data_IF_146450137937
#
_entry.id   IF_146450137937
#
_cell.length_a   1.000
_cell.length_b   1.000
_cell.length_c   1.000
_cell.angle_alpha   90.00
_cell.angle_beta   90.00
_cell.angle_gamma   90.00
#
_symmetry.space_group_name_H-M   'P 1'
#
loop_
_entity.id
_entity.type
_entity.pdbx_description
1 polymer ?
#
# COMPACT_ATOMS: atom_id res chain seq x y z
N UNK A 1 13.87 -13.47 -22.52
CA UNK A 1 13.64 -12.74 -20.57
C UNK A 1 13.58 -13.44 -19.45
N UNK A 2 14.47 -13.90 -18.52
CA UNK A 2 13.85 -15.28 -17.72
C UNK A 2 12.46 -14.44 -16.74
N UNK A 3 12.15 -13.37 -16.88
CA UNK A 3 11.08 -13.06 -16.12
C UNK A 3 9.89 -13.11 -16.74
N UNK A 4 10.13 -12.77 -18.07
CA UNK A 4 8.89 -13.39 -18.67
C UNK A 4 8.86 -14.97 -19.15
N UNK A 5 9.73 -15.72 -18.44
CA UNK A 5 9.57 -17.56 -18.88
C UNK A 5 8.27 -18.00 -17.83
N UNK A 6 8.38 -17.15 -16.99
CA UNK A 6 7.77 -17.39 -15.03
C UNK A 6 6.00 -17.16 -16.10
N UNK A 7 5.81 -15.82 -16.67
CA UNK A 7 4.42 -16.51 -17.50
C UNK A 7 3.99 -17.16 -17.68
N UNK A 8 5.12 -18.28 -18.69
CA UNK A 8 4.45 -19.45 -19.58
C UNK A 8 4.36 -20.57 -18.67
N UNK A 9 4.36 -20.52 -17.02
CA UNK A 9 3.93 -21.61 -16.69
C UNK A 9 2.59 -21.13 -15.92
N UNK A 10 1.32 -22.09 -16.44
CA UNK A 10 0.21 -21.95 -15.90
C UNK A 10 0.02 -21.39 -14.57
N UNK A 11 0.04 -21.74 -13.45
CA UNK A 11 0.19 -21.77 -12.64
C UNK A 11 0.49 -20.28 -11.75
N UNK A 12 1.73 -20.26 -12.14
CA UNK A 12 2.20 -18.66 -11.78
C UNK A 12 1.48 -17.63 -12.64
N UNK A 13 1.37 -17.57 -13.99
CA UNK A 13 0.49 -17.04 -14.46
C UNK A 13 -0.87 -16.99 -13.82
N UNK A 14 -1.51 -17.97 -13.43
CA UNK A 14 -3.04 -17.45 -12.69
C UNK A 14 -2.78 -16.74 -11.45
N UNK A 15 -1.69 -16.63 -10.79
CA UNK A 15 -1.22 -16.05 -9.47
C UNK A 15 -1.21 -14.70 -9.86
N UNK A 16 -0.39 -14.43 -10.80
CA UNK A 16 -0.19 -12.94 -11.36
C UNK A 16 -1.24 -12.26 -11.68
N UNK A 17 -2.01 -13.16 -13.12
CA UNK A 17 -3.30 -12.32 -13.54
C UNK A 17 -4.63 -11.85 -12.13
N UNK A 18 -4.54 -12.91 -11.25
CA UNK A 18 -5.12 -13.24 -9.99
C UNK A 18 -5.12 -11.29 -9.34
N UNK A 19 -3.47 -11.84 -9.25
CA UNK A 19 -3.55 -10.15 -8.24
C UNK A 19 -2.86 -9.00 -9.17
N UNK A 20 -3.22 -8.89 -10.31
CA UNK A 20 -3.22 -7.40 -11.40
C UNK A 20 -4.75 -7.39 -11.62
N UNK A 21 -5.71 -8.41 -11.56
CA UNK A 21 -6.64 -7.46 -11.32
C UNK A 21 -7.31 -7.57 -10.12
N UNK A 22 -6.75 -8.11 -8.74
CA UNK A 22 -7.59 -7.91 -7.23
C UNK A 22 -6.27 -6.17 -7.14
N UNK A 23 -5.12 -6.02 -7.31
CA UNK A 23 -4.45 -4.51 -7.15
C UNK A 23 -5.25 -3.86 -7.90
N UNK A 24 -5.95 -3.64 -8.94
CA UNK A 24 -6.57 -2.80 -9.98
C UNK A 24 -7.91 -2.69 -8.83
N UNK A 25 -8.49 -3.74 -8.35
CA UNK A 25 -9.98 -3.56 -8.18
C UNK A 25 -10.08 -2.91 -6.77
N UNK A 26 -8.71 -3.22 -6.00
CA UNK A 26 -8.67 -2.88 -4.73
C UNK A 26 -8.44 -1.24 -5.15
N UNK A 27 -6.90 -0.52 -5.58
CA UNK A 27 -7.15 0.79 -5.67
C UNK A 27 -8.28 1.78 -6.33
N UNK A 28 -9.30 0.86 -7.49
CA UNK A 28 -10.30 1.52 -7.78
C UNK A 28 -11.35 1.85 -6.75
N UNK A 29 -11.73 0.65 -5.68
CA UNK A 29 -12.37 0.54 -4.66
C UNK A 29 -12.31 1.93 -3.82
N UNK A 30 -10.77 2.28 -3.27
CA UNK A 30 -10.04 2.84 -2.45
C UNK A 30 -10.63 4.27 -3.07
N UNK A 31 -10.48 4.86 -4.37
CA UNK A 31 -11.47 5.71 -4.79
C UNK A 31 -12.73 5.89 -5.03
N UNK A 32 -13.12 4.82 -4.86
CA UNK A 32 -14.61 4.35 -5.37
C UNK A 32 -14.96 4.91 -3.69
N UNK A 33 -14.75 4.07 -2.97
CA UNK A 33 -15.27 4.35 -1.44
C UNK A 33 -14.94 5.73 -0.80
N UNK A 34 -13.64 6.56 -0.82
CA UNK A 34 -13.74 7.67 -0.57
C UNK A 34 -14.54 8.90 -0.71
N UNK A 35 -15.23 9.04 -2.34
CA UNK A 35 -15.84 9.80 -2.99
C UNK A 35 -17.43 9.02 -2.75
N UNK A 36 -17.72 8.16 -2.30
CA UNK A 36 -18.92 7.47 -1.38
C UNK A 36 -19.09 7.62 -0.10
N UNK A 37 -18.61 7.48 0.26
CA UNK A 37 -18.31 8.59 2.11
C UNK A 37 -18.42 9.52 1.89
N UNK A 38 -17.45 10.37 1.33
CA UNK A 38 -17.84 12.14 1.42
C UNK A 38 -19.07 12.45 0.86
N UNK A 39 -19.95 11.97 -0.19
CA UNK A 39 -21.30 12.15 -0.75
C UNK A 39 -22.15 11.72 0.18
N UNK A 40 -21.94 10.92 1.14
CA UNK A 40 -22.78 10.53 2.51
C UNK A 40 -22.43 10.85 3.56
N UNK A 41 -21.19 11.63 4.12
CA UNK A 41 -21.27 12.34 5.60
C UNK A 41 -20.85 13.89 4.88
N UNK A 42 -20.38 14.32 4.19
CA UNK A 42 -20.05 15.61 3.91
C UNK A 42 -18.81 15.75 4.21
N UNK A 43 -17.93 14.39 4.86
CA UNK A 43 -17.11 14.91 6.05
C UNK A 43 -15.58 14.16 5.60
N UNK A 44 -14.74 14.91 5.61
CA UNK A 44 -13.44 14.44 5.15
C UNK A 44 -12.78 13.68 6.45
N UNK A 45 -13.50 13.91 7.78
CA UNK A 45 -12.91 12.91 8.77
C UNK A 45 -13.11 11.47 8.45
N UNK A 46 -14.84 11.29 8.11
CA UNK A 46 -15.01 9.87 7.84
C UNK A 46 -14.74 9.61 6.90
N UNK A 47 -13.75 10.34 5.45
CA UNK A 47 -12.86 9.93 4.65
C UNK A 47 -11.67 8.95 5.41
N UNK A 48 -11.09 10.11 6.07
CA UNK A 48 -10.00 9.30 6.60
C UNK A 48 -10.18 8.24 7.42
N UNK A 49 -11.23 7.55 7.75
CA UNK A 49 -11.89 6.61 8.82
C UNK A 49 -11.33 5.19 7.92
N UNK A 50 -11.49 5.65 6.86
CA UNK A 50 -11.34 4.33 5.64
C UNK A 50 -9.87 3.70 5.88
N UNK A 51 -8.69 4.70 6.06
CA UNK A 51 -7.52 4.44 6.44
C UNK A 51 -7.41 3.55 7.82
N UNK A 52 -8.26 4.08 8.65
CA UNK A 52 -7.69 3.77 9.76
C UNK A 52 -8.62 1.79 10.08
N UNK A 53 -10.03 2.02 9.75
CA UNK A 53 -10.51 0.94 9.04
C UNK A 53 -10.31 -0.49 8.34
N UNK A 54 -9.19 0.74 7.46
CA UNK A 54 -8.50 -0.43 6.41
C UNK A 54 -7.41 -1.19 7.09
N UNK A 55 -6.72 -0.25 7.53
CA UNK A 55 -5.13 -0.44 8.54
C UNK A 55 -4.81 -1.06 9.66
N UNK A 56 -6.19 -0.36 10.48
CA UNK A 56 -5.72 -1.20 11.69
C UNK A 56 -6.02 -2.33 11.99
N UNK A 57 -6.53 -3.22 11.67
CA UNK A 57 -6.36 -4.92 11.78
C UNK A 57 -4.51 -5.10 12.32
N UNK A 58 -3.87 -4.65 11.07
CA UNK A 58 -2.75 -4.80 10.37
C UNK A 58 -1.81 -4.60 12.11
N UNK A 59 -1.72 -3.43 12.68
CA UNK A 59 -1.03 -3.92 13.75
C UNK A 59 -0.84 -4.98 14.69
N UNK A 60 -2.53 -5.70 15.18
CA UNK A 60 -2.56 -6.28 16.04
C UNK A 60 -2.27 -7.82 15.05
N UNK A 61 -3.04 -8.10 14.02
CA UNK A 61 -3.25 -9.28 13.46
C UNK A 61 -2.36 -9.84 12.65
N UNK A 62 -1.25 -8.83 12.08
CA UNK A 62 0.38 -9.21 11.37
C UNK A 62 0.87 -10.30 12.55
N UNK A 63 1.01 -10.05 13.92
CA UNK A 63 1.56 -10.71 14.52
C UNK A 63 1.39 -12.28 14.37
N UNK A 64 -0.04 -12.97 14.16
CA UNK A 64 -0.72 -14.17 13.50
C UNK A 64 -0.80 -14.56 12.23
N UNK A 65 -0.60 -13.62 11.47
CA UNK A 65 -0.74 -13.79 10.23
C UNK A 65 0.44 -14.50 9.42
N UNK A 66 1.47 -14.71 10.05
CA UNK A 66 2.53 -15.45 9.57
C UNK A 66 2.52 -16.65 10.11
N UNK A 67 1.85 -16.98 11.12
CA UNK A 67 1.73 -18.26 11.85
C UNK A 67 0.36 -18.97 11.44
N UNK A 68 -0.33 -18.08 10.85
CA UNK A 68 -1.92 -18.47 10.60
C UNK A 68 -0.94 -19.17 8.91
N UNK A 69 -0.05 -17.97 8.16
CA UNK A 69 0.23 -18.52 6.78
C UNK A 69 1.05 -19.89 6.50
N UNK A 70 1.90 -20.01 7.57
CA UNK A 70 2.61 -21.59 7.93
C UNK A 70 1.91 -22.64 7.92
N UNK A 71 0.93 -22.17 9.31
CA UNK A 71 -0.16 -23.43 9.31
C UNK A 71 -1.09 -24.10 8.51
N UNK A 72 -1.67 -23.15 8.00
CA UNK A 72 -2.59 -23.50 6.63
C UNK A 72 -2.24 -23.63 5.48
N UNK A 73 -3.41 -24.05 4.82
CA UNK A 73 -3.35 -24.20 3.21
C UNK A 73 -3.33 -23.05 2.69
N UNK A 74 -1.97 -22.59 1.88
CA UNK A 74 -1.88 -20.90 1.55
C UNK A 74 -2.82 -20.70 0.51
N UNK A 75 -3.12 -21.64 -0.39
CA UNK A 75 -4.29 -21.64 -1.50
C UNK A 75 -5.73 -21.54 -0.54
N UNK A 76 -6.27 -21.98 0.58
CA UNK A 76 -7.33 -21.85 1.25
C UNK A 76 -7.36 -20.57 1.81
N UNK A 77 -6.20 -19.95 2.23
CA UNK A 77 -6.05 -19.03 2.79
C UNK A 77 -6.09 -17.43 1.63
N UNK A 78 -6.15 -17.59 0.55
CA UNK A 78 -6.22 -17.02 -0.40
C UNK A 78 -7.63 -16.67 -0.98
N UNK A 79 -8.77 -18.09 -1.64
CA UNK A 79 -9.91 -17.87 -1.81
C UNK A 79 -10.39 -17.34 -0.59
N UNK A 80 -10.08 -17.40 0.44
CA UNK A 80 -10.73 -16.81 1.80
C UNK A 80 -10.55 -15.90 2.12
N UNK A 81 -9.52 -14.93 1.45
CA UNK A 81 -9.25 -13.36 1.26
C UNK A 81 -10.06 -12.67 -0.07
N UNK A 82 -9.81 -13.24 -1.25
CA UNK A 82 -10.69 -13.00 -2.11
C UNK A 82 -12.04 -13.30 -1.78
N UNK A 83 -12.44 -14.10 -1.25
CA UNK A 83 -14.32 -14.58 -1.27
C UNK A 83 -14.79 -13.27 -0.33
N UNK A 84 -13.84 -12.53 0.87
CA UNK A 84 -14.03 -11.50 1.96
C UNK A 84 -14.23 -10.35 0.92
N UNK A 85 -12.98 -9.78 0.23
CA UNK A 85 -13.71 -8.63 -0.80
C UNK A 85 -14.38 -8.67 -1.93
N UNK A 86 -14.41 -9.86 -2.27
CA UNK A 86 -16.24 -10.29 -3.18
C UNK A 86 -17.42 -10.02 -2.28
N UNK A 87 -17.45 -10.62 -0.77
CA UNK A 87 -18.76 -10.52 -0.28
C UNK A 87 -19.08 -8.85 0.30
N UNK A 88 -17.31 -8.37 0.26
CA UNK A 88 -17.73 -6.50 0.73
C UNK A 88 -18.14 -5.93 -0.45
N UNK A 89 -17.32 -6.39 -1.31
CA UNK A 89 -18.08 -5.44 -2.75
C UNK A 89 -19.78 -6.02 -3.29
N UNK A 90 -19.78 -7.35 -3.04
CA UNK A 90 -21.14 -7.27 -3.14
C UNK A 90 -22.24 -6.60 -2.27
N UNK A 91 -22.23 -6.93 -0.94
CA UNK A 91 -22.70 -6.14 0.23
C UNK A 91 -22.86 -4.52 -0.06
N UNK A 92 -21.88 -3.92 -0.30
CA UNK A 92 -21.90 -2.41 -0.91
C UNK A 92 -22.87 -2.39 -1.92
N UNK A 93 -22.51 -3.17 -3.01
CA UNK A 93 -23.73 -2.74 -3.98
C UNK A 93 -25.01 -3.05 -3.79
N UNK A 94 -25.24 -3.90 -2.99
CA UNK A 94 -26.83 -4.16 -2.21
C UNK A 94 -27.40 -2.88 -1.70
N UNK A 95 -26.43 -2.80 -0.83
CA UNK A 95 -27.18 -1.66 -0.10
C UNK A 95 -27.03 -0.09 -0.49
N UNK A 96 -26.12 -0.36 -1.55
CA UNK A 96 -26.43 1.44 -2.70
C UNK A 96 -27.65 1.01 -3.92
N UNK A 97 -28.03 -0.27 -3.98
CA UNK A 97 -29.39 -0.63 -4.90
C UNK A 97 -30.30 -0.53 -4.30
N UNK A 98 -30.16 -1.08 -2.87
CA UNK A 98 -31.67 -0.80 -1.69
C UNK A 98 -31.85 0.53 -1.27
N UNK A 99 -30.74 1.01 -1.47
CA UNK A 99 -31.05 2.65 -0.87
C UNK A 99 -30.42 2.73 0.78
N UNK A 100 -29.91 1.38 1.38
CA UNK A 100 -30.76 1.53 2.87
C UNK A 100 -28.73 1.52 3.36
N UNK A 101 -28.01 1.79 2.20
CA UNK A 101 -26.72 1.77 2.55
C UNK A 101 -26.24 3.32 3.86
N UNK A 102 -25.62 2.97 4.33
CA UNK A 102 -25.38 3.87 5.55
C UNK A 102 -23.45 3.68 6.39
N UNK A 103 -22.83 5.11 6.24
CA UNK A 103 -21.15 5.00 6.43
C UNK A 103 -20.47 3.81 7.29
N UNK A 104 -21.57 3.99 8.62
CA UNK A 104 -20.80 2.58 9.21
C UNK A 104 -21.19 0.96 8.93
N UNK A 105 -22.13 0.77 8.06
CA UNK A 105 -21.75 -0.22 7.56
C UNK A 105 -20.47 -0.45 6.53
N UNK A 106 -20.48 0.46 5.58
CA UNK A 106 -19.22 0.70 5.15
C UNK A 106 -18.26 0.21 5.85
N UNK A 107 -18.05 1.18 6.82
CA UNK A 107 -16.53 1.02 7.72
C UNK A 107 -16.21 -0.30 8.42
N UNK A 108 -17.84 -0.96 8.67
CA UNK A 108 -17.73 -2.67 9.23
C UNK A 108 -17.03 -3.51 7.76
N UNK A 109 -17.55 -3.49 6.78
CA UNK A 109 -16.71 -4.00 5.31
C UNK A 109 -15.63 -3.78 4.96
N UNK A 110 -15.28 -2.62 4.85
CA UNK A 110 -13.70 -2.25 5.31
C UNK A 110 -13.21 -2.43 6.07
N UNK A 111 -13.48 -2.66 7.61
CA UNK A 111 -12.62 -3.48 8.41
C UNK A 111 -12.87 -5.19 8.31
N UNK A 112 -13.57 -5.35 7.77
CA UNK A 112 -13.45 -7.14 7.37
C UNK A 112 -12.33 -7.24 6.19
N UNK A 113 -12.35 -6.32 5.45
CA UNK A 113 -11.50 -6.14 4.33
C UNK A 113 -10.18 -6.09 4.81
N UNK A 114 -9.65 -5.06 5.86
CA UNK A 114 -8.38 -4.95 6.93
C UNK A 114 -8.05 -6.14 7.24
N UNK A 115 -8.97 -7.02 8.46
CA UNK A 115 -8.25 -8.29 8.23
C UNK A 115 -7.96 -9.62 6.74
N UNK A 116 -8.85 -9.69 6.12
CA UNK A 116 -8.46 -10.55 4.96
C UNK A 116 -6.98 -9.92 4.50
N UNK A 117 -6.96 -8.48 4.11
CA UNK A 117 -5.58 -7.79 3.74
C UNK A 117 -4.36 -8.74 4.21
N UNK A 118 -4.04 -8.67 5.54
CA UNK A 118 -3.13 -8.86 6.40
C UNK A 118 -3.04 -10.56 6.47
N UNK A 119 -3.71 -11.49 5.82
CA UNK A 119 -3.60 -12.99 5.87
C UNK A 119 -3.10 -12.59 4.49
N UNK A 120 -3.32 -11.89 3.23
CA UNK A 120 -2.87 -11.87 1.82
C UNK A 120 -1.39 -11.40 1.87
N UNK A 121 -0.82 -11.12 2.17
CA UNK A 121 0.62 -10.89 1.69
C UNK A 121 1.32 -11.24 2.59
N UNK A 122 1.17 -12.46 3.24
CA UNK A 122 2.26 -13.39 3.63
C UNK A 122 2.41 -14.95 2.49
N UNK A 123 0.82 -15.02 2.76
CA UNK A 123 0.47 -16.18 1.66
C UNK A 123 0.74 -16.34 0.27
N UNK A 124 0.72 -14.95 -0.07
CA UNK A 124 0.96 -14.67 -1.35
C UNK A 124 2.35 -14.95 -1.48
N UNK A 125 3.17 -14.08 -0.93
CA UNK A 125 4.73 -14.64 -1.44
C UNK A 125 5.26 -15.52 -0.88
N UNK A 126 4.64 -16.49 -0.36
CA UNK A 126 5.21 -17.91 -0.15
C UNK A 126 4.80 -18.59 -1.03
N UNK A 127 3.40 -18.68 -1.66
CA UNK A 127 3.43 -18.99 -2.97
C UNK A 127 3.72 -18.73 -4.23
N UNK A 128 4.20 -17.43 -4.28
CA UNK A 128 5.08 -16.89 -5.39
C UNK A 128 6.60 -17.74 -5.18
N UNK A 129 6.93 -17.71 -4.15
CA UNK A 129 8.33 -18.85 -3.83
C UNK A 129 8.31 -19.68 -4.18
N UNK A 130 7.17 -20.75 -3.85
CA UNK A 130 6.88 -21.94 -4.17
C UNK A 130 6.89 -22.16 -5.74
N UNK A 131 5.77 -21.37 -6.28
CA UNK A 131 6.01 -21.43 -8.01
C UNK A 131 6.87 -21.07 -8.94
N UNK A 132 7.98 -20.13 -8.58
CA UNK A 132 9.10 -19.71 -9.01
C UNK A 132 10.28 -20.41 -8.32
N UNK A 133 10.64 -20.91 -7.19
CA UNK A 133 11.61 -21.32 -6.70
C UNK A 133 12.72 -20.30 -5.96
N UNK A 134 13.87 -20.55 -5.77
CA UNK A 134 14.28 -19.22 -5.02
C UNK A 134 15.00 -18.88 -6.23
N UNK A 135 15.79 -19.57 -7.38
CA UNK A 135 16.76 -18.72 -8.20
C UNK A 135 16.16 -18.11 -8.82
N UNK A 136 14.70 -17.64 -9.47
CA UNK A 136 13.88 -17.00 -9.96
C UNK A 136 12.99 -16.30 -9.41
N UNK A 137 12.90 -16.09 -8.09
CA UNK A 137 12.24 -15.20 -6.72
C UNK A 137 12.40 -13.63 -7.20
N UNK A 138 13.52 -13.55 -7.52
CA UNK A 138 13.86 -11.74 -7.65
C UNK A 138 13.10 -11.19 -8.79
N UNK A 139 13.00 -12.72 -9.81
CA UNK A 139 12.21 -12.04 -11.28
C UNK A 139 10.66 -11.91 -11.35
N UNK A 140 10.50 -12.90 -9.92
CA UNK A 140 9.10 -13.04 -9.52
C UNK A 140 8.44 -11.75 -9.03
N UNK A 141 9.34 -11.31 -8.44
CA UNK A 141 9.18 -10.17 -6.95
C UNK A 141 9.09 -8.66 -8.09
N UNK A 142 9.74 -9.04 -9.46
CA UNK A 142 9.81 -8.14 -10.48
C UNK A 142 8.76 -7.55 -11.19
N UNK A 143 7.76 -8.82 -11.19
CA UNK A 143 6.78 -8.85 -11.99
C UNK A 143 5.43 -8.83 -11.00
N UNK A 144 5.45 -8.82 -9.83
CA UNK A 144 4.96 -8.33 -8.71
C UNK A 144 4.68 -6.35 -8.47
N UNK A 145 6.08 -6.25 -8.67
CA UNK A 145 6.22 -4.40 -8.84
C UNK A 145 5.43 -4.20 -9.67
N UNK A 146 5.67 -4.58 -10.74
CA UNK A 146 4.13 -4.69 -12.01
C UNK A 146 2.81 -4.05 -11.89
N UNK A 147 2.57 -5.46 -11.20
CA UNK A 147 1.40 -5.04 -10.83
C UNK A 147 1.02 -4.26 -9.98
N UNK A 148 1.61 -3.87 -8.64
CA UNK A 148 1.30 -2.83 -7.65
C UNK A 148 1.34 -1.30 -8.34
N UNK A 149 2.21 -1.24 -9.47
CA UNK A 149 2.05 0.04 -9.93
C UNK A 149 1.25 -0.02 -10.86
N UNK A 150 0.65 -1.00 -11.97
CA UNK A 150 -0.15 -0.64 -12.80
C UNK A 150 -1.54 -0.70 -12.25
N UNK A 151 -1.75 -1.13 -11.24
CA UNK A 151 -2.87 -1.27 -10.10
C UNK A 151 -3.16 0.32 -9.61
N UNK A 152 -1.83 1.06 -8.82
CA UNK A 152 -2.34 2.18 -9.05
C UNK A 152 -2.68 3.26 -9.53
N UNK A 153 -1.71 2.87 -11.24
CA UNK A 153 -2.15 4.13 -12.21
C UNK A 153 -4.02 3.42 -12.79
N UNK A 154 -4.26 2.11 -13.22
CA UNK A 154 -5.30 1.78 -14.02
C UNK A 154 -5.90 1.89 -12.55
N UNK A 155 -6.21 1.35 -11.56
CA UNK A 155 -7.43 1.65 -10.62
C UNK A 155 -8.01 2.93 -10.53
N UNK A 156 -7.40 3.79 -9.74
CA UNK A 156 -8.38 5.20 -9.50
C UNK A 156 -8.50 5.89 -10.78
N UNK A 157 -7.91 5.52 -12.29
CA UNK A 157 -8.49 6.32 -13.12
C UNK A 157 -9.79 5.55 -13.48
N UNK A 158 -10.19 4.29 -14.01
CA UNK A 158 -11.32 3.65 -14.01
C UNK A 158 -12.55 3.50 -12.70
N UNK A 159 -11.78 3.50 -11.65
CA UNK A 159 -12.86 4.04 -10.58
C UNK A 159 -13.87 5.80 -10.67
N UNK A 160 -12.74 6.95 -11.14
CA UNK A 160 -13.07 7.46 -11.46
C UNK A 160 -14.35 7.88 -12.99
N UNK A 161 -13.76 7.41 -13.52
CA UNK A 161 -14.49 6.93 -15.09
C UNK A 161 -15.95 6.45 -14.99
N UNK A 162 -15.74 5.23 -14.11
CA UNK A 162 -16.85 4.55 -13.89
C UNK A 162 -17.97 5.25 -12.89
N UNK A 163 -16.97 5.59 -11.93
CA UNK A 163 -18.51 6.72 -11.08
C UNK A 163 -19.00 7.91 -12.16
N UNK A 164 -18.17 8.41 -13.06
CA UNK A 164 -19.13 9.57 -13.73
C UNK A 164 -20.18 8.60 -15.07
N UNK A 165 -19.80 7.80 -15.61
CA UNK A 165 -20.89 7.27 -16.66
C UNK A 165 -21.64 6.70 -15.63
N UNK A 166 -21.74 5.30 -15.02
CA UNK A 166 -22.27 4.67 -14.49
C UNK A 166 -22.73 4.91 -12.89
N UNK A 167 -22.43 5.91 -12.15
CA UNK A 167 -22.60 5.92 -10.63
C UNK A 167 -21.29 5.02 -9.76
N UNK A 168 -22.41 4.94 -8.39
CA UNK A 168 -21.73 4.56 -7.70
C UNK A 168 -22.43 2.45 -7.97
N UNK A 169 -23.61 2.48 -8.34
CA UNK A 169 -23.81 0.99 -8.29
C UNK A 169 -22.66 0.57 -9.80
N UNK A 170 -22.88 1.06 -10.74
CA UNK A 170 -22.09 0.50 -12.02
C UNK A 170 -20.32 0.44 -11.45
N UNK A 171 -19.92 1.64 -10.87
CA UNK A 171 -18.43 1.45 -10.03
C UNK A 171 -18.17 -0.18 -9.23
N UNK A 172 -19.43 -0.45 -8.27
CA UNK A 172 -19.34 -1.23 -7.41
C UNK A 172 -19.76 -2.81 -8.02
N UNK A 173 -20.55 -2.67 -8.94
CA UNK A 173 -21.01 -3.54 -10.06
C UNK A 173 -19.71 -4.27 -10.76
N UNK A 174 -18.58 -3.36 -11.57
CA UNK A 174 -17.46 -3.92 -12.02
C UNK A 174 -16.07 -4.14 -11.13
N UNK A 175 -16.40 -3.57 -9.86
CA UNK A 175 -15.62 -3.82 -8.82
C UNK A 175 -15.65 -5.35 -8.49
N UNK A 176 -17.36 -5.75 -8.23
CA UNK A 176 -17.79 -7.11 -7.85
C UNK A 176 -17.36 -8.48 -9.21
N UNK A 177 -17.65 -7.92 -10.28
CA UNK A 177 -16.95 -8.62 -11.44
C UNK A 177 -15.00 -8.91 -11.47
N UNK A 178 -14.09 -8.02 -11.23
CA UNK A 178 -12.95 -8.17 -10.84
C UNK A 178 -12.59 -9.12 -9.68
N UNK A 179 -13.64 -9.19 -8.65
CA UNK A 179 -13.26 -9.93 -7.33
C UNK A 179 -13.78 -11.32 -7.64
N UNK A 180 -14.93 -11.05 -8.70
CA UNK A 180 -15.49 -12.64 -9.36
C UNK A 180 -14.01 -13.50 -10.08
N UNK A 181 -13.77 -12.71 -10.89
CA UNK A 181 -12.66 -12.80 -11.67
C UNK A 181 -11.52 -13.68 -10.79
N UNK A 182 -11.15 -13.02 -9.99
CA UNK A 182 -10.19 -13.00 -9.34
C UNK A 182 -10.22 -14.12 -8.40
N UNK A 183 -11.52 -14.38 -8.05
CA UNK A 183 -11.77 -15.41 -6.93
C UNK A 183 -11.54 -16.61 -7.81
N UNK A 184 -12.30 -16.66 -9.01
CA UNK A 184 -12.03 -18.14 -10.04
C UNK A 184 -10.98 -18.39 -10.08
N UNK A 185 -9.95 -17.55 -10.33
CA UNK A 185 -8.97 -17.63 -10.71
C UNK A 185 -8.15 -18.53 -9.21
N UNK A 186 -7.63 -18.23 -8.16
CA UNK A 186 -7.30 -18.43 -7.42
C UNK A 186 -7.97 -20.37 -6.95
N UNK A 187 -9.59 -20.30 -7.03
CA UNK A 187 -9.88 -21.75 -7.29
C UNK A 187 -9.26 -22.57 -8.28
N UNK A 188 -8.73 -22.05 -9.31
CA UNK A 188 -8.14 -22.97 -10.65
C UNK A 188 -6.54 -23.23 -10.33
N UNK A 189 -6.21 -22.19 -9.00
CA UNK A 189 -4.67 -22.33 -9.08
C UNK A 189 -4.74 -23.68 -8.12
N UNK A 190 -3.36 -24.20 -7.98
CA UNK A 190 -2.75 -25.54 -8.02
C UNK A 190 -1.28 -25.05 -7.45
N UNK A 191 -1.12 -25.29 -5.83
CA UNK A 191 -0.40 -25.13 -5.39
C UNK A 191 0.26 -26.29 -4.85
N UNK A 192 1.77 -26.25 -4.48
CA UNK A 192 2.69 -27.54 -4.19
C UNK A 192 2.09 -27.85 -2.85
N UNK A 193 1.75 -29.02 -2.14
CA UNK A 193 1.54 -29.58 -1.23
C UNK A 193 3.07 -29.51 -0.13
N UNK A 194 3.23 -29.02 0.51
CA UNK A 194 4.57 -28.42 1.16
C UNK A 194 4.23 -29.02 2.68
N UNK A 195 5.26 -30.25 2.72
CA UNK A 195 5.42 -31.20 4.12
C UNK A 195 5.77 -30.19 5.20
N UNK A 196 5.15 -30.37 6.00
CA UNK A 196 4.79 -29.55 7.32
C UNK A 196 5.80 -29.43 8.43
N UNK A 197 7.02 -30.55 7.66
CA UNK A 197 7.81 -30.68 8.92
C UNK A 197 9.29 -29.92 9.07
N UNK A 198 9.43 -29.37 8.37
CA UNK A 198 10.57 -28.47 8.96
C UNK A 198 10.48 -26.76 9.29
N UNK A 199 9.91 -26.19 10.01
CA UNK A 199 10.09 -24.79 10.89
C UNK A 199 9.85 -25.50 12.62
N UNK A 200 10.90 -25.39 12.88
CA UNK A 200 11.03 -24.93 14.71
C UNK A 200 11.03 -23.33 14.44
N UNK A 201 9.51 -22.80 14.76
CA UNK A 201 9.46 -21.51 14.81
C UNK A 201 9.40 -21.32 16.15
N UNK A 202 10.23 -20.28 16.49
CA UNK A 202 9.65 -19.76 17.69
C UNK A 202 8.64 -18.96 18.37
N UNK A 203 7.95 -18.91 19.54
CA UNK A 203 7.29 -18.56 19.95
C UNK A 203 7.02 -16.77 19.22
N UNK A 204 5.46 -16.86 18.69
CA UNK A 204 5.34 -15.26 17.57
C UNK A 204 6.04 -13.96 18.74
N UNK A 205 5.43 -14.08 19.72
CA UNK A 205 5.99 -12.90 20.76
C UNK A 205 7.37 -12.99 20.94
N UNK A 206 8.15 -13.82 21.15
CA UNK A 206 9.65 -14.06 20.96
C UNK A 206 10.25 -13.42 19.64
N UNK A 207 9.38 -13.81 18.68
CA UNK A 207 10.19 -13.38 17.05
C UNK A 207 10.00 -11.82 16.96
N UNK A 208 8.82 -11.18 17.40
CA UNK A 208 8.88 -10.25 17.14
C UNK A 208 9.54 -9.16 18.20
N UNK A 209 9.45 -9.49 19.93
CA UNK A 209 10.44 -8.77 20.69
C UNK A 209 11.99 -8.89 19.73
N UNK A 210 12.15 -9.81 19.40
CA UNK A 210 13.84 -9.95 18.84
C UNK A 210 13.89 -9.15 17.63
N UNK A 211 13.05 -9.03 16.76
CA UNK A 211 12.98 -8.14 15.80
C UNK A 211 12.98 -6.79 15.75
N UNK A 212 11.68 -6.33 16.76
CA UNK A 212 11.84 -4.51 17.52
C UNK A 212 12.88 -4.72 18.19
N UNK A 213 13.80 -5.32 19.07
CA UNK A 213 14.88 -5.25 19.59
C UNK A 213 15.88 -4.98 18.75
N UNK A 214 16.16 -5.82 17.90
CA UNK A 214 17.35 -5.49 17.45
C UNK A 214 17.11 -4.62 16.31
N UNK A 215 15.74 -4.26 15.74
CA UNK A 215 15.88 -2.87 15.08
C UNK A 215 15.99 -1.65 16.22
N UNK A 216 15.60 -1.60 17.03
CA UNK A 216 16.15 -0.11 17.81
C UNK A 216 17.32 -0.26 18.56
N UNK A 217 18.08 -1.53 18.14
CA UNK A 217 19.61 -1.40 18.77
C UNK A 217 20.52 -1.32 17.25
N UNK A 218 19.91 -1.28 16.37
CA UNK A 218 20.21 -1.11 15.30
C UNK A 218 20.39 0.53 14.17
N UNK A 219 21.29 1.11 14.19
CA UNK A 219 20.90 2.55 13.87
C UNK A 219 20.35 2.82 12.76
N UNK A 220 20.62 2.59 11.94
CA UNK A 220 20.38 2.12 10.04
C UNK A 220 19.20 1.70 10.24
N UNK A 221 18.81 0.55 10.47
CA UNK A 221 17.33 0.37 10.78
C UNK A 221 15.96 0.66 11.32
N UNK A 222 16.93 1.13 12.93
CA UNK A 222 15.66 2.28 13.48
C UNK A 222 15.92 3.64 12.56
N UNK A 223 16.36 4.10 12.07
CA UNK A 223 16.82 5.57 11.33
C UNK A 223 15.66 5.18 10.01
N UNK A 224 15.29 3.99 9.36
CA UNK A 224 14.67 3.27 8.52
C UNK A 224 12.76 3.27 9.26
N UNK A 225 13.01 2.63 10.09
CA UNK A 225 11.68 2.31 10.44
C UNK A 225 10.96 4.17 11.13
N UNK A 226 11.77 4.90 12.05
CA UNK A 226 10.92 6.16 11.96
C UNK A 226 11.14 7.08 10.91
N UNK A 227 12.01 6.85 9.88
CA UNK A 227 11.33 7.71 8.29
C UNK A 227 9.72 6.76 8.01
N UNK A 228 10.03 5.61 8.08
CA UNK A 228 8.61 5.37 7.48
C UNK A 228 7.66 5.36 8.28
N UNK A 229 7.84 5.71 9.73
CA UNK A 229 6.77 6.16 10.27
C UNK A 229 6.10 7.94 9.89
N UNK A 230 7.50 8.63 10.10
CA UNK A 230 6.75 9.78 9.85
C UNK A 230 6.05 9.94 8.08
N UNK A 231 6.35 8.77 7.12
CA UNK A 231 5.89 9.37 6.00
C UNK A 231 4.54 8.70 5.90
N UNK A 232 4.30 7.61 6.70
CA UNK A 232 2.93 6.44 6.35
C UNK A 232 1.77 7.72 7.44
N UNK A 233 2.69 7.82 8.83
CA UNK A 233 1.62 8.96 9.42
C UNK A 233 1.45 10.21 8.59
N UNK A 234 2.45 10.80 8.48
CA UNK A 234 1.88 12.38 8.25
C UNK A 234 1.68 12.95 6.32
N UNK A 235 2.33 11.94 5.30
CA UNK A 235 2.39 12.07 4.26
C UNK A 235 1.75 11.34 3.22
N UNK A 236 2.28 10.01 2.90
CA UNK A 236 1.17 9.22 2.41
C UNK A 236 -0.10 8.80 2.93
N UNK A 237 -1.02 9.37 3.79
CA UNK A 237 -2.26 9.63 3.92
C UNK A 237 -3.40 10.61 2.91
N UNK A 238 -2.72 11.18 2.18
CA UNK A 238 -3.19 12.32 1.31
C UNK A 238 -3.55 11.33 0.33
N UNK A 239 -3.34 9.85 -0.14
CA UNK A 239 -3.97 8.66 -1.30
C UNK A 239 -5.36 8.75 -0.48
N UNK A 240 -5.67 9.08 0.43
CA UNK A 240 -7.06 8.22 0.83
C UNK A 240 -8.59 10.12 0.34
N UNK A 241 -7.18 10.83 0.86
CA UNK A 241 -8.20 12.07 0.61
C UNK A 241 -8.30 12.76 -0.71
N UNK A 242 -7.63 12.38 -1.74
CA UNK A 242 -7.44 12.36 -3.14
C UNK A 242 -9.44 12.77 -3.58
N UNK A 243 -10.19 11.77 -2.95
CA UNK A 243 -11.56 12.65 -3.56
C UNK A 243 -12.10 14.05 -2.83
N UNK A 244 -12.01 14.30 -1.73
CA UNK A 244 -11.76 15.29 -1.09
C UNK A 244 -10.72 16.47 -1.65
N UNK A 245 -9.97 16.63 -1.93
CA UNK A 245 -9.28 16.87 -3.12
C UNK A 245 -9.51 17.84 -4.21
N UNK A 246 -10.08 16.85 -5.20
CA UNK A 246 -10.53 16.64 -6.20
C UNK A 246 -12.36 17.60 -6.14
N UNK A 247 -12.82 17.33 -5.58
CA UNK A 247 -14.33 17.53 -4.97
C UNK A 247 -13.86 19.18 -4.22
N UNK A 248 -13.22 19.09 -3.13
CA UNK A 248 -13.83 20.50 -2.19
C UNK A 248 -12.56 21.48 -2.21
N UNK A 249 -11.11 21.09 -2.67
CA UNK A 249 -10.21 22.23 -3.41
C UNK A 249 -10.21 23.08 -4.88
N UNK A 250 -10.00 21.22 -5.53
CA UNK A 250 -9.93 21.75 -7.15
C UNK A 250 -11.08 21.81 -7.43
N UNK A 251 -12.65 21.37 -7.51
CA UNK A 251 -13.76 21.73 -7.77
C UNK A 251 -14.29 20.70 -9.33
N UNK A 252 -13.45 19.84 -9.46
CA UNK A 252 -13.48 19.08 -10.40
C UNK A 252 -13.95 17.83 -10.50
N UNK A 253 -14.45 16.89 -11.74
CA UNK A 253 -15.00 15.69 -11.80
C UNK A 253 -14.69 14.79 -11.66
N UNK A 254 -15.34 13.49 -11.38
CA UNK A 254 -14.69 12.07 -10.97
C UNK A 254 -13.61 11.67 -11.90
N UNK A 255 -13.48 12.07 -13.22
CA UNK A 255 -12.87 11.55 -14.01
C UNK A 255 -11.23 12.45 -13.42
N UNK A 256 -11.17 13.45 -13.79
CA UNK A 256 -9.82 14.14 -13.18
C UNK A 256 -9.54 13.82 -11.64
N UNK A 257 -10.40 13.86 -10.37
CA UNK A 257 -9.91 12.72 -9.23
C UNK A 257 -9.18 11.43 -9.75
N UNK A 258 -10.17 11.10 -10.72
CA UNK A 258 -8.82 9.69 -11.28
C UNK A 258 -7.92 9.79 -11.57
N UNK A 259 -7.93 10.42 -12.19
CA UNK A 259 -6.34 10.53 -13.20
C UNK A 259 -5.86 11.43 -12.41
N UNK A 260 -6.06 12.33 -11.11
CA UNK A 260 -4.93 12.70 -10.29
C UNK A 260 -4.85 11.99 -9.10
N UNK A 261 -5.59 10.50 -8.79
CA UNK A 261 -5.41 9.60 -7.99
C UNK A 261 -4.05 8.87 -8.70
N UNK A 262 -4.28 8.87 -10.03
CA UNK A 262 -3.39 7.77 -10.78
C UNK A 262 -1.90 8.16 -11.01
N UNK A 263 -1.64 9.95 -10.44
CA UNK A 263 -0.18 10.94 -10.96
C UNK A 263 0.85 9.79 -10.12
N UNK A 264 0.36 9.68 -8.86
CA UNK A 264 1.56 8.90 -8.03
C UNK A 264 1.79 7.67 -8.92
N UNK A 265 0.82 6.93 -9.29
CA UNK A 265 1.65 5.52 -9.81
C UNK A 265 2.52 5.83 -11.09
N UNK A 266 1.93 7.06 -11.67
CA UNK A 266 2.71 6.96 -13.19
C UNK A 266 4.17 7.48 -12.96
N UNK A 267 4.41 8.62 -11.99
CA UNK A 267 5.08 9.30 -11.05
C UNK A 267 6.27 7.68 -10.45
N UNK A 268 6.13 6.86 -9.87
CA UNK A 268 6.67 5.65 -9.44
C UNK A 268 7.20 4.31 -10.06
N UNK A 269 6.58 4.48 -11.56
CA UNK A 269 6.90 3.51 -12.40
C UNK A 269 8.10 4.53 -13.42
N UNK A 270 8.03 5.35 -13.87
CA UNK A 270 9.30 6.42 -14.48
C UNK A 270 10.12 6.17 -13.20
N UNK A 271 9.92 6.78 -11.97
CA UNK A 271 11.50 6.80 -11.02
C UNK A 271 12.14 5.18 -10.79
N UNK A 272 11.18 4.23 -10.70
CA UNK A 272 11.44 2.47 -10.58
C UNK A 272 12.34 2.25 -12.11
N UNK A 273 11.96 2.84 -13.16
CA UNK A 273 12.10 2.42 -14.13
C UNK A 273 14.04 2.79 -14.41
N UNK A 274 13.54 4.37 -14.03
CA UNK A 274 14.96 4.95 -13.73
C UNK A 274 16.62 4.28 -13.07
N UNK A 275 15.54 3.82 -11.76
CA UNK A 275 16.62 3.15 -10.68
C UNK A 275 16.87 1.63 -11.61
N UNK A 276 16.04 0.81 -11.73
CA UNK A 276 16.43 -0.43 -12.28
C UNK A 276 17.49 -0.29 -13.49
N UNK A 277 17.81 0.86 -14.17
CA UNK A 277 18.71 1.04 -15.15
C UNK A 277 20.01 1.46 -14.90
N UNK A 278 20.46 2.01 -13.43
CA UNK A 278 20.93 2.35 -12.74
C UNK A 278 22.17 0.66 -12.39
N UNK A 279 23.54 0.84 -13.12
CA UNK A 279 24.18 -0.19 -12.59
C UNK A 279 24.20 -0.69 -10.97
N UNK A 280 24.84 0.71 -10.50
CA UNK A 280 25.27 0.50 -8.88
C UNK A 280 24.38 1.65 -7.99
N UNK A 281 24.00 1.49 -7.09
CA UNK A 281 23.62 2.43 -6.07
C UNK A 281 24.74 2.33 -5.01
N UNK A 282 25.28 3.85 -4.62
CA UNK A 282 26.48 3.61 -4.09
C UNK A 282 25.70 4.52 -2.46
N UNK A 283 24.73 5.09 -2.66
CA UNK A 283 23.92 6.18 -1.86
C UNK A 283 22.27 5.73 -1.37
N UNK A 284 22.49 4.65 -0.99
CA UNK A 284 21.35 3.85 -0.61
C UNK A 284 20.21 4.90 0.47
N UNK A 285 20.93 5.29 1.55
CA UNK A 285 20.15 6.08 2.22
C UNK A 285 19.66 7.57 1.35
N UNK A 286 20.43 8.39 0.72
CA UNK A 286 20.30 9.10 0.45
C UNK A 286 19.42 9.56 -0.78
N UNK A 287 19.05 8.24 -1.39
CA UNK A 287 17.85 8.17 -2.16
C UNK A 287 16.39 7.80 -1.27
N UNK A 288 16.20 7.06 -0.22
CA UNK A 288 15.99 6.86 1.13
C UNK A 288 15.34 8.17 1.16
N UNK A 289 15.68 8.89 2.14
CA UNK A 289 15.43 10.34 2.66
C UNK A 289 15.24 11.24 1.35
N UNK A 290 15.87 11.32 0.51
CA UNK A 290 16.01 12.29 -0.58
C UNK A 290 14.25 12.21 -1.30
N UNK A 291 13.73 10.80 -1.89
CA UNK A 291 12.35 10.77 -2.14
C UNK A 291 11.68 10.55 -1.43
N UNK A 292 11.86 10.22 0.11
CA UNK A 292 10.66 10.79 1.08
C UNK A 292 10.81 12.27 0.80
N UNK A 293 11.37 13.14 1.48
CA UNK A 293 11.37 14.41 0.62
C UNK A 293 10.39 14.77 0.04
N UNK A 294 11.33 14.67 -1.00
CA UNK A 294 10.56 15.15 -2.61
C UNK A 294 9.00 14.98 -2.52
N UNK A 295 8.80 13.29 -1.99
CA UNK A 295 7.26 13.38 -1.80
C UNK A 295 6.48 14.41 -0.88
N UNK A 296 7.64 14.30 0.47
CA UNK A 296 6.41 15.61 1.53
C UNK A 296 6.56 17.21 0.93
N UNK A 297 7.83 17.59 0.04
CA UNK A 297 7.56 18.67 -0.42
C UNK A 297 5.85 18.81 -1.35
N UNK A 298 6.10 18.02 -2.48
CA UNK A 298 5.16 17.93 -3.32
C UNK A 298 3.28 17.47 -2.72
N UNK A 299 3.51 16.81 -1.79
CA UNK A 299 1.90 17.22 -0.75
C UNK A 299 2.05 17.73 -0.18
N UNK A 300 2.97 18.86 0.42
CA UNK A 300 3.02 20.14 0.58
C UNK A 300 1.88 21.06 -0.24
N UNK A 301 2.98 21.33 -1.78
CA UNK A 301 2.67 22.22 -2.32
C UNK A 301 0.94 21.81 -3.00
N UNK A 302 0.94 20.88 -3.52
CA UNK A 302 -0.40 19.66 -3.33
C UNK A 302 -1.65 20.49 -2.76
N UNK A 303 -1.71 20.34 -1.05
CA UNK A 303 -2.29 21.28 -0.32
C UNK A 303 -2.71 22.83 -1.26
N UNK A 304 -1.97 23.35 -1.74
CA UNK A 304 -2.20 25.06 -1.50
C UNK A 304 -2.60 25.01 -2.85
N UNK A 305 -2.40 24.40 -3.62
CA UNK A 305 -2.28 24.76 -5.61
C UNK A 305 -4.00 24.17 -5.65
N UNK A 306 -4.64 25.73 -5.99
CA UNK A 306 -5.67 25.82 -6.54
C UNK A 306 -6.27 25.00 -8.05
N UNK A 307 -5.28 24.02 -8.64
CA UNK A 307 -4.92 23.96 -10.23
C UNK A 307 -4.69 22.49 -10.35
N UNK A 308 -5.44 22.02 -11.01
CA UNK A 308 -5.56 20.40 -11.41
C UNK A 308 -3.93 20.64 -11.79
N UNK A 309 -3.73 20.69 -13.29
CA UNK A 309 -2.37 20.60 -13.74
C UNK A 309 -1.51 20.59 -12.76
N UNK A 310 -1.40 21.62 -11.52
CA UNK A 310 0.21 22.05 -11.18
C UNK A 310 -0.12 20.41 -9.81
N UNK A 311 -1.19 20.68 -9.20
CA UNK A 311 -1.38 19.18 -8.64
C UNK A 311 -1.37 18.02 -9.03
N UNK A 312 -1.78 17.50 -10.39
CA UNK A 312 -1.39 16.27 -10.87
C UNK A 312 0.26 16.25 -11.15
N UNK A 313 0.93 17.29 -11.37
CA UNK A 313 2.38 17.60 -11.95
C UNK A 313 3.35 17.34 -10.69
N UNK A 314 2.84 17.97 -9.13
CA UNK A 314 3.44 17.66 -8.28
C UNK A 314 2.78 15.97 -7.52
N UNK A 315 1.81 15.50 -7.87
CA UNK A 315 1.76 14.48 -7.42
C UNK A 315 2.42 13.28 -8.22
N UNK A 316 3.19 13.18 -9.46
CA UNK A 316 3.38 12.46 -10.32
C UNK A 316 4.97 12.54 -9.66
N UNK A 317 5.49 13.55 -9.46
CA UNK A 317 7.13 13.94 -9.09
C UNK A 317 7.02 13.73 -7.50
N UNK A 318 5.72 13.44 -7.14
CA UNK A 318 6.13 12.81 -5.49
C UNK A 318 6.07 11.18 -5.57
N UNK A 319 4.98 11.00 -6.65
CA UNK A 319 5.73 9.55 -7.23
C UNK A 319 6.74 9.01 -7.88
N UNK A 320 7.57 9.95 -8.22
CA UNK A 320 8.96 9.53 -8.58
C UNK A 320 9.98 9.61 -7.84
N UNK A 321 9.83 10.60 -6.38
CA UNK A 321 10.25 9.98 -5.15
C UNK A 321 9.89 9.26 -4.62
N UNK A 322 8.66 8.74 -5.08
CA UNK A 322 8.01 7.46 -3.75
C UNK A 322 8.75 6.18 -4.36
N UNK A 323 9.52 5.72 -5.83
CA UNK A 323 10.51 4.84 -6.24
C UNK A 323 11.74 5.11 -5.38
N UNK A 324 12.05 5.73 -4.95
CA UNK A 324 13.22 6.03 -3.96
C UNK A 324 12.95 5.56 -2.94
N UNK A 325 11.95 6.26 -2.54
CA UNK A 325 12.20 5.72 -0.73
C UNK A 325 11.41 4.16 -0.61
N UNK A 326 10.73 3.80 -1.94
CA UNK A 326 9.78 2.62 -1.33
C UNK A 326 11.26 1.42 -1.70
N UNK A 327 11.64 1.41 -2.92
CA UNK A 327 12.64 0.31 -3.19
C UNK A 327 13.68 0.69 -2.62
N UNK A 328 14.67 1.67 -1.55
CA UNK A 328 15.66 2.02 -0.77
C UNK A 328 15.37 1.64 0.76
N UNK A 329 13.55 1.62 1.42
CA UNK A 329 13.30 1.07 2.36
C UNK A 329 13.61 -0.55 2.77
N UNK A 330 13.03 -1.17 1.44
CA UNK A 330 13.51 -2.51 1.86
C UNK A 330 14.78 -3.29 1.21
N UNK A 331 15.37 -2.45 0.91
CA UNK A 331 17.20 -2.59 0.26
C UNK A 331 17.53 -2.46 1.49
N UNK A 332 17.52 -0.96 2.13
CA UNK A 332 18.24 -0.89 3.56
C UNK A 332 17.96 -1.85 4.83
N UNK A 333 16.45 -1.81 4.75
CA UNK A 333 16.67 -2.86 5.87
C UNK A 333 17.10 -4.77 5.71
N UNK A 334 17.00 -4.90 4.43
CA UNK A 334 17.97 -6.32 4.30
C UNK A 334 18.96 -6.23 4.59
N UNK A 335 19.99 -5.23 3.67
CA UNK A 335 21.49 -5.33 4.05
C UNK A 335 21.90 -4.90 5.02
N UNK A 336 21.39 -4.15 6.47
CA UNK A 336 21.13 -4.06 7.80
C UNK A 336 21.05 -4.55 8.50
N UNK A 337 20.26 -5.96 7.85
CA UNK A 337 19.90 -6.89 8.83
C UNK A 337 20.48 -8.39 8.61
N UNK A 338 21.04 -8.65 10.04
CA UNK A 338 21.21 -10.02 9.65
C UNK A 338 20.52 -10.48 9.29
N UNK A 339 21.34 -12.22 8.04
CA UNK A 339 20.30 -13.35 7.48
C UNK A 339 19.26 -13.61 8.42
N UNK A 340 19.33 -13.95 9.50
CA UNK A 340 18.81 -14.96 10.87
C UNK A 340 17.37 -13.70 10.93
N UNK A 341 17.55 -12.73 10.73
CA UNK A 341 16.89 -11.67 11.46
C UNK A 341 16.00 -10.90 10.22
N UNK A 342 16.44 -11.09 9.47
CA UNK A 342 15.63 -10.19 7.89
C UNK A 342 13.87 -10.52 8.37
N UNK A 343 14.04 -11.39 8.07
CA UNK A 343 12.21 -11.91 8.38
C UNK A 343 11.36 -11.03 9.39
N UNK A 344 12.25 -11.05 10.77
CA UNK A 344 11.76 -10.24 12.06
C UNK A 344 12.11 -8.78 11.97
N UNK A 345 12.84 -7.83 11.07
CA UNK A 345 12.92 -6.79 10.72
C UNK A 345 11.87 -5.72 9.63
N UNK A 346 11.72 -7.15 8.92
CA UNK A 346 10.90 -6.56 8.11
C UNK A 346 9.59 -7.16 8.48
N UNK A 347 8.79 -7.62 9.03
CA UNK A 347 7.99 -7.81 10.37
C UNK A 347 7.58 -6.59 11.14
N UNK A 348 8.64 -5.97 11.61
CA UNK A 348 8.77 -4.87 12.72
C UNK A 348 8.40 -3.35 11.26
N UNK A 349 8.90 -3.23 10.44
CA UNK A 349 8.89 -2.55 9.14
C UNK A 349 6.93 -2.53 8.88
N UNK A 350 6.45 -3.36 8.49
CA UNK A 350 5.03 -3.72 8.74
C UNK A 350 4.22 -3.29 9.72
N UNK A 351 4.27 -3.46 10.68
CA UNK A 351 3.66 -2.71 11.97
C UNK A 351 3.97 -1.29 11.71
N UNK A 352 5.00 -0.93 11.60
CA UNK A 352 5.79 0.79 11.57
C UNK A 352 4.72 1.34 10.59
N UNK A 353 4.98 0.79 9.33
CA UNK A 353 4.10 1.20 8.22
C UNK A 353 2.49 1.07 8.41
N UNK A 354 2.44 0.30 9.28
CA UNK A 354 0.08 0.00 9.40
C UNK A 354 -0.03 1.14 10.70
N UNK A 355 0.76 0.91 11.82
CA UNK A 355 0.69 2.66 12.51
C UNK A 355 0.56 3.84 12.23
N UNK A 356 1.77 3.42 11.07
CA UNK A 356 1.60 5.10 10.74
C UNK A 356 0.57 5.38 9.73
N UNK A 357 0.01 4.59 8.98
CA UNK A 357 -1.51 4.59 8.26
C UNK A 357 -2.44 4.84 9.13
N UNK A 358 -2.77 4.66 10.13
CA UNK A 358 -3.56 4.47 11.12
C UNK A 358 -3.75 5.93 11.56
N UNK A 359 -2.60 6.31 12.40
CA UNK A 359 -1.78 7.23 12.60
C UNK A 359 -2.80 8.51 12.00
N UNK A 360 -2.37 8.44 11.04
CA UNK A 360 -2.53 9.62 9.82
C UNK A 360 -3.48 9.65 9.22
N UNK A 361 -4.09 8.44 8.62
CA UNK A 361 -5.53 8.76 8.06
C UNK A 361 -6.59 9.60 9.25
N UNK A 362 -6.26 8.83 11.04
CA UNK A 362 -7.38 9.73 11.64
C UNK A 362 -6.52 11.08 12.00
N UNK A 363 -5.75 11.32 12.34
CA UNK A 363 -5.15 13.11 12.44
C UNK A 363 -6.13 13.75 11.28
N UNK A 364 -5.21 13.50 10.21
CA UNK A 364 -5.46 14.41 9.04
C UNK A 364 -6.86 14.61 8.94
N UNK A 365 -7.48 13.36 8.97
CA UNK A 365 -9.07 13.60 8.84
C UNK A 365 -9.86 14.46 10.04
N UNK A 366 -8.97 14.08 11.59
CA UNK A 366 -9.46 15.34 12.58
C UNK A 366 -9.63 16.49 12.36
N UNK A 367 -8.13 16.63 11.90
CA UNK A 367 -7.61 18.92 11.21
C UNK A 367 -8.64 18.81 10.18
N UNK A 368 -8.70 17.98 9.37
CA UNK A 368 -9.75 18.44 8.26
C UNK A 368 -10.92 18.79 8.77
N UNK A 369 -11.56 17.92 9.38
CA UNK A 369 -13.33 18.34 10.21
C UNK A 369 -13.18 19.72 10.72
N UNK A 370 -11.96 19.92 11.38
CA UNK A 370 -11.52 21.46 12.55
C UNK A 370 -11.36 22.61 11.40
N UNK A 371 -9.99 22.46 10.31
CA UNK A 371 -9.81 23.49 9.87
C UNK A 371 -9.30 22.99 8.64
N UNK A 372 -10.38 22.28 7.50
CA UNK A 372 -10.27 21.78 6.07
C UNK A 372 -9.14 21.41 5.81
N UNK A 373 -9.29 20.85 4.69
CA UNK A 373 -8.04 19.51 4.04
C UNK A 373 -6.78 20.26 3.60
N UNK A 374 -7.16 21.39 3.31
CA UNK A 374 -5.56 21.75 3.06
C UNK A 374 -4.96 22.11 3.76
N UNK A 375 -5.14 22.74 5.08
CA UNK A 375 -4.58 23.08 6.42
C UNK A 375 -3.82 21.82 6.65
N UNK A 376 -4.91 20.19 7.24
CA UNK A 376 -4.64 19.40 6.96
C UNK A 376 -3.47 18.47 6.89
N UNK A 377 -3.92 18.66 5.43
CA UNK A 377 -2.66 17.95 4.20
C UNK A 377 -1.08 18.90 4.50
N UNK A 378 -0.84 20.16 4.78
CA UNK A 378 -0.41 20.83 4.30
C UNK A 378 0.60 21.13 5.55
N UNK A 379 0.27 21.17 6.56
CA UNK A 379 0.98 21.10 8.19
C UNK A 379 1.09 19.86 8.40
N UNK A 380 -0.02 18.72 8.35
CA UNK A 380 0.82 17.82 8.42
C UNK A 380 2.49 17.11 7.50
N UNK A 381 2.49 17.26 5.77
CA UNK A 381 3.64 17.10 5.15
C UNK A 381 4.57 18.61 5.47
N UNK A 382 4.58 19.56 5.73
CA UNK A 382 5.51 20.59 6.59
C UNK A 382 5.83 19.96 7.68
N UNK A 383 4.98 19.58 8.72
CA UNK A 383 5.85 18.52 10.06
C UNK A 383 7.23 17.39 9.32
N UNK A 384 6.05 16.91 8.22
CA UNK A 384 6.65 15.88 7.78
C UNK A 384 8.41 16.09 7.56
N UNK A 385 8.60 17.28 6.66
CA UNK A 385 9.60 17.49 6.25
C UNK A 385 10.65 17.96 7.04
N UNK A 386 10.18 18.77 8.03
CA UNK A 386 11.06 19.13 9.36
C UNK A 386 11.38 17.90 10.05
N UNK A 387 10.81 16.73 10.25
CA UNK A 387 11.04 15.71 10.89
C UNK A 387 12.19 14.74 9.87
N UNK A 388 11.80 14.79 8.77
CA UNK A 388 12.76 14.26 7.75
C UNK A 388 14.11 15.12 7.84
N UNK A 389 13.97 16.63 7.56
CA UNK A 389 15.75 17.32 8.09
C UNK A 389 16.13 16.67 9.25
N UNK A 390 15.23 16.64 10.48
CA UNK A 390 16.17 16.25 11.81
C UNK A 390 16.76 14.63 11.64
N UNK A 391 15.86 13.59 10.83
CA UNK A 391 16.51 12.45 10.99
C UNK A 391 17.24 12.09 9.71
N UNK A 392 17.48 13.48 8.98
CA UNK A 392 18.93 13.12 8.17
C UNK A 392 19.91 13.57 8.66
N UNK A 393 20.28 14.33 9.67
CA UNK A 393 21.25 14.94 10.25
C UNK A 393 21.54 14.28 11.68
N UNK A 394 20.28 13.59 12.01
CA UNK A 394 20.37 12.75 13.21
C UNK A 394 20.98 11.06 12.85
N UNK A 395 20.48 10.56 12.11
CA UNK A 395 20.70 9.12 11.02
C UNK A 395 21.81 9.26 10.53
N UNK A 396 22.63 7.96 10.59
CA UNK A 396 23.40 7.82 10.37
C UNK A 396 23.06 7.39 8.35
N UNK A 397 21.95 7.27 8.08
CA UNK A 397 21.61 7.15 7.00
C UNK A 397 21.78 7.88 5.25
N UNK A 398 22.11 9.34 5.88
CA UNK A 398 22.67 10.48 4.25
C UNK A 398 23.62 10.16 3.98
N UNK A 399 25.07 9.99 5.55
CA UNK A 399 26.40 9.92 5.81
C UNK A 399 26.75 8.71 4.90
N UNK A 400 26.32 7.21 5.23
CA UNK A 400 26.76 6.47 4.82
C UNK A 400 26.89 6.06 3.41
N UNK A 401 28.51 5.99 2.63
CA UNK A 401 28.62 5.64 1.19
C UNK A 401 28.85 4.07 1.00
N UNK A 402 27.97 3.41 0.52
CA UNK A 402 28.44 1.79 0.05
C UNK A 402 27.14 1.20 0.74
N UNK A 403 27.14 0.13 0.41
CA UNK A 403 26.21 -0.56 1.28
C UNK A 403 25.98 -0.83 2.45
N UNK A 404 24.61 -0.88 3.75
CA UNK A 404 24.86 -0.78 4.90
C UNK A 404 25.34 -1.88 5.43
N UNK A 405 26.28 -2.19 6.46
CA UNK A 405 26.00 -3.67 7.04
C UNK A 405 25.54 -3.36 8.63
N UNK A 406 25.31 -4.66 8.70
CA UNK A 406 24.38 -5.05 9.62
C UNK A 406 24.97 -5.37 11.15
#
# INVERSE_FOLDING_TARGET
>A
MPALALLGERDFLILWISKSIHEMSRRMELLVLGYLILQLTGSAFHVGLVSVFLNGPRPVLSLFAGHIADRFNRRLILIVVHSAYLLSAISILLTIVTGTIGHWFIFGTILFQGIAKVMDDPSRRTAILDLSGEARLANAMSLETINNNAGKIIGPLLGGVLIAVTGFIGAYAFIAILDIIALVLMIKLRLPTRSQNERLTLPIRESLVQGIKYSVKNRTVLGVLIVSLVMNGLVFPIQYFIPVIASDVLSVSTVLGGILGSADGIGNLIGASMIAMKRNISRHGLLFVGGAMIIAVAVTLVAWSPWFLISFILLLIGGWGQAGFSTMQATIVLLASRQELRGRTQGAQGLVNGLGHLIGGYEIGAIASAFGITLAIGLNAAAGIILLIALAIITPLVKQRGTPQP
#
